data_IF_057568568980
#
_entry.id   IF_057568568980
#
_cell.length_a   1.000
_cell.length_b   1.000
_cell.length_c   1.000
_cell.angle_alpha   90.00
_cell.angle_beta   90.00
_cell.angle_gamma   90.00
#
_symmetry.space_group_name_H-M   'P 1'
#
loop_
_entity.id
_entity.type
_entity.pdbx_description
1 polymer ?
#
# COMPACT_ATOMS: atom_id res chain seq x y z
N UNK A 1 -4.01 -14.71 24.93
CA UNK A 1 -3.69 -15.97 23.72
C UNK A 1 -3.62 -14.79 22.75
N UNK A 2 -2.77 -15.29 21.81
CA UNK A 2 -1.94 -14.28 20.58
C UNK A 2 -3.04 -13.64 19.96
N UNK A 3 -3.35 -12.59 19.27
CA UNK A 3 -4.71 -12.87 18.69
C UNK A 3 -4.08 -13.41 17.48
N UNK A 4 -5.04 -14.11 16.48
CA UNK A 4 -4.39 -14.63 15.38
C UNK A 4 -4.47 -13.31 14.41
N UNK A 5 -3.09 -13.85 13.39
CA UNK A 5 -2.99 -12.70 12.25
C UNK A 5 -4.02 -12.61 11.50
N UNK A 6 -4.24 -11.45 11.01
CA UNK A 6 -5.27 -11.06 9.89
C UNK A 6 -4.13 -9.78 8.96
N UNK A 7 -3.66 -10.16 8.12
CA UNK A 7 -3.04 -9.40 7.04
C UNK A 7 -4.45 -8.97 5.84
N UNK A 8 -3.57 -8.44 5.35
CA UNK A 8 -4.20 -8.15 3.80
C UNK A 8 -3.12 -7.77 2.70
N UNK A 9 -3.65 -8.06 0.86
CA UNK A 9 -2.93 -7.45 0.36
C UNK A 9 -3.67 -6.37 -0.59
N UNK A 10 -3.24 -5.10 -0.74
CA UNK A 10 -4.39 -4.03 -0.91
C UNK A 10 -3.72 -3.26 -2.32
N UNK A 11 -4.24 -3.71 -3.18
CA UNK A 11 -3.68 -3.11 -4.44
C UNK A 11 -4.34 -2.45 -5.01
N UNK A 12 -4.12 -1.24 -6.06
CA UNK A 12 -4.67 -0.13 -6.70
C UNK A 12 -4.96 -0.59 -7.93
N UNK A 13 -6.18 -0.79 -8.76
CA UNK A 13 -6.54 -1.19 -10.06
C UNK A 13 -6.02 -0.25 -10.80
N UNK A 14 -4.76 0.28 -11.11
CA UNK A 14 -4.41 1.20 -12.16
C UNK A 14 -3.87 0.82 -12.99
N UNK A 15 -3.66 -0.50 -13.41
CA UNK A 15 -2.88 -1.21 -14.72
C UNK A 15 -3.13 -2.87 -13.76
N UNK A 16 -2.52 -4.01 -15.40
CA UNK A 16 -2.16 -4.94 -14.91
C UNK A 16 -1.42 -5.26 -13.55
N UNK A 17 -1.34 -6.74 -13.28
CA UNK A 17 -0.07 -6.67 -12.05
C UNK A 17 1.00 -7.42 -12.97
N UNK A 18 2.05 -6.51 -12.19
CA UNK A 18 3.63 -7.10 -12.64
C UNK A 18 4.16 -7.69 -11.52
N UNK A 19 5.59 -7.97 -11.89
CA UNK A 19 6.52 -9.26 -11.10
C UNK A 19 6.59 -8.34 -9.70
N UNK A 20 6.68 -6.82 -9.73
CA UNK A 20 6.81 -6.50 -8.12
C UNK A 20 5.64 -6.21 -7.51
N UNK A 21 4.20 -6.30 -7.85
CA UNK A 21 2.83 -6.96 -7.21
C UNK A 21 2.89 -8.20 -6.76
N UNK A 22 3.32 -9.14 -7.42
CA UNK A 22 3.21 -10.36 -7.29
C UNK A 22 4.74 -10.62 -6.17
N UNK A 23 5.98 -10.19 -5.85
CA UNK A 23 6.37 -9.78 -4.71
C UNK A 23 5.91 -9.68 -3.46
N UNK A 24 5.23 -8.59 -3.37
CA UNK A 24 4.24 -8.05 -2.17
C UNK A 24 3.67 -9.04 -2.13
N UNK A 25 2.18 -9.28 -2.64
CA UNK A 25 1.36 -10.31 -2.78
C UNK A 25 1.75 -11.82 -2.05
N UNK A 26 2.99 -12.44 -2.53
CA UNK A 26 3.64 -13.46 -2.10
C UNK A 26 4.15 -13.42 -0.92
N UNK A 27 5.04 -12.42 -0.72
CA UNK A 27 5.60 -12.16 0.53
C UNK A 27 4.36 -11.64 1.97
N UNK A 28 3.40 -11.04 1.80
CA UNK A 28 2.25 -10.90 2.61
C UNK A 28 1.10 -11.96 2.69
N UNK A 29 1.08 -12.90 1.72
CA UNK A 29 0.40 -14.25 1.58
C UNK A 29 0.93 -15.43 2.74
N UNK A 30 3.09 -15.17 2.44
CA UNK A 30 3.43 -16.33 3.58
C UNK A 30 3.38 -15.98 4.58
N UNK A 31 3.67 -14.34 4.93
CA UNK A 31 3.21 -14.13 6.58
C UNK A 31 2.22 -14.57 6.73
N UNK A 32 0.67 -14.35 6.50
CA UNK A 32 -0.81 -14.25 6.87
C UNK A 32 -0.90 -16.43 7.01
N UNK A 33 0.00 -17.14 5.88
CA UNK A 33 -0.15 -18.07 5.84
C UNK A 33 0.55 -19.10 6.93
N UNK A 34 1.94 -18.95 6.77
CA UNK A 34 2.81 -19.23 8.03
C UNK A 34 2.63 -19.12 9.64
N UNK A 35 1.44 -18.22 10.05
CA UNK A 35 1.14 -18.02 11.01
C UNK A 35 -0.55 -18.24 11.04
N UNK A 36 -0.96 -19.37 10.32
CA UNK A 36 -2.27 -19.97 10.42
C UNK A 36 -3.28 -18.41 10.31
N UNK A 37 -3.01 -17.24 9.83
CA UNK A 37 -3.48 -16.16 9.79
C UNK A 37 -4.87 -16.05 8.60
N UNK A 38 -5.71 -15.36 8.52
CA UNK A 38 -6.70 -14.99 7.78
C UNK A 38 -6.00 -13.61 6.55
N UNK A 39 -5.95 -14.08 5.37
CA UNK A 39 -5.37 -13.12 4.13
C UNK A 39 -6.98 -12.30 3.43
N UNK A 40 -6.95 -11.31 3.68
CA UNK A 40 -8.18 -10.47 3.32
C UNK A 40 -7.29 -9.85 1.74
N UNK A 41 -8.22 -9.78 0.54
CA UNK A 41 -7.96 -8.92 -0.40
C UNK A 41 -8.88 -7.65 -1.02
N UNK A 42 -8.17 -6.51 -0.48
CA UNK A 42 -9.03 -5.45 -0.56
C UNK A 42 -8.57 -4.53 -1.50
N UNK A 43 -9.61 -4.20 -2.62
CA UNK A 43 -9.53 -3.92 -3.40
C UNK A 43 -9.18 -1.82 -3.58
N UNK A 44 -8.45 -0.96 -3.53
CA UNK A 44 -8.02 0.44 -3.34
C UNK A 44 -8.06 1.31 -4.45
N UNK A 45 -9.19 1.16 -4.97
CA UNK A 45 -10.11 1.97 -6.45
C UNK A 45 -10.56 3.38 -6.20
N UNK A 46 -9.22 4.08 -5.19
CA UNK A 46 -10.41 5.44 -4.50
C UNK A 46 -10.27 6.15 -5.58
N UNK A 47 -9.50 6.33 -6.52
CA UNK A 47 -9.43 6.93 -8.03
C UNK A 47 -10.06 6.61 -9.08
N UNK A 48 -11.19 7.27 -9.47
CA UNK A 48 -12.23 6.76 -10.52
C UNK A 48 -11.48 6.99 -11.68
N UNK A 49 -10.16 7.80 -11.85
CA UNK A 49 -9.67 8.28 -13.33
C UNK A 49 -8.86 7.20 -13.61
N UNK A 50 -8.20 6.26 -13.00
CA UNK A 50 -7.26 5.10 -12.54
C UNK A 50 -7.71 3.79 -12.72
N UNK A 51 -9.08 4.10 -12.05
CA UNK A 51 -9.35 2.58 -11.84
C UNK A 51 -10.53 2.07 -12.48
N UNK A 52 -10.21 0.37 -13.01
CA UNK A 52 -10.49 0.00 -14.08
C UNK A 52 -11.24 -1.41 -13.78
N UNK A 53 -12.95 -1.76 -13.76
CA UNK A 53 -13.20 -3.16 -13.80
C UNK A 53 -12.24 -4.68 -13.91
N UNK A 54 -11.78 -4.62 -15.25
CA UNK A 54 -10.62 -4.97 -16.20
C UNK A 54 -9.50 -5.92 -14.99
N UNK A 55 -8.67 -4.52 -14.68
CA UNK A 55 -8.14 -4.94 -13.89
C UNK A 55 -8.30 -5.17 -12.67
N UNK A 56 -9.41 -5.13 -11.63
CA UNK A 56 -9.43 -5.88 -10.66
C UNK A 56 -9.78 -7.57 -11.08
N UNK A 57 -10.86 -7.85 -12.20
CA UNK A 57 -10.78 -8.94 -12.41
C UNK A 57 -9.61 -9.66 -12.74
N UNK A 58 -8.70 -9.10 -13.80
CA UNK A 58 -6.91 -9.48 -13.81
C UNK A 58 -6.30 -9.91 -12.55
N UNK A 59 -6.19 -9.00 -12.17
CA UNK A 59 -5.43 -9.11 -10.58
C UNK A 59 -6.02 -10.44 -9.94
N UNK A 60 -7.56 -10.55 -9.60
CA UNK A 60 -8.06 -11.48 -9.27
C UNK A 60 -7.43 -12.67 -10.04
N UNK A 61 -7.55 -13.10 -11.05
CA UNK A 61 -6.84 -14.10 -11.81
C UNK A 61 -5.70 -14.47 -12.10
N UNK A 62 -4.87 -13.55 -12.04
CA UNK A 62 -3.48 -13.77 -11.68
C UNK A 62 -3.07 -13.96 -9.79
N UNK A 63 -3.67 -13.65 -9.42
CA UNK A 63 -3.78 -14.04 -7.74
C UNK A 63 -3.47 -15.57 -7.46
N UNK A 64 -5.20 -15.84 -8.16
CA UNK A 64 -5.53 -17.30 -8.55
C UNK A 64 -4.66 -18.33 -8.78
N UNK A 65 -3.98 -17.70 -9.97
CA UNK A 65 -3.03 -18.03 -11.15
C UNK A 65 -1.69 -18.39 -9.98
N UNK A 66 -1.28 -18.17 -9.91
CA UNK A 66 -0.20 -18.03 -8.84
C UNK A 66 -0.32 -18.81 -7.31
N UNK A 67 -1.46 -19.17 -6.97
CA UNK A 67 -1.73 -19.87 -5.94
C UNK A 67 -1.80 -19.03 -4.54
N UNK A 68 -1.71 -18.07 -4.89
CA UNK A 68 -2.32 -16.65 -4.01
C UNK A 68 -3.88 -16.63 -3.49
N UNK A 69 -4.24 -17.90 -2.71
CA UNK A 69 -5.78 -17.51 -1.96
C UNK A 69 -5.79 -16.58 -1.22
N UNK A 70 -7.19 -16.14 -0.96
CA UNK A 70 -7.62 -14.74 -0.19
C UNK A 70 -8.80 -15.56 1.01
N UNK A 71 -8.79 -15.38 1.79
CA UNK A 71 -10.60 -15.69 2.33
C UNK A 71 -11.34 -14.97 2.43
N UNK A 72 -10.88 -13.54 2.77
CA UNK A 72 -11.99 -12.54 2.55
C UNK A 72 -12.14 -11.49 1.05
N UNK A 73 -12.45 -11.22 0.71
CA UNK A 73 -12.72 -11.02 -0.65
C UNK A 73 -13.71 -9.67 -1.57
N UNK A 74 -13.56 -9.27 -2.31
CA UNK A 74 -14.62 -8.41 -3.03
C UNK A 74 -15.55 -9.52 -4.12
N UNK A 75 -15.41 -11.13 -4.37
CA UNK A 75 -15.73 -12.34 -5.05
C UNK A 75 -16.46 -13.23 -4.01
N UNK A 76 -15.49 -13.67 -3.30
CA UNK A 76 -15.92 -14.40 -1.54
C UNK A 76 -16.75 -13.81 -0.63
N UNK A 77 -16.26 -12.84 -0.41
CA UNK A 77 -17.27 -11.91 0.83
C UNK A 77 -16.17 -12.10 1.95
N UNK A 78 -16.93 -12.26 3.21
CA UNK A 78 -16.80 -11.98 4.67
C UNK A 78 -17.19 -11.00 4.87
N UNK A 79 -16.71 -10.98 6.64
CA UNK A 79 -17.69 -10.06 7.77
C UNK A 79 -17.50 -8.63 7.70
N UNK A 80 -16.54 -8.03 6.63
CA UNK A 80 -16.60 -6.72 6.29
C UNK A 80 -16.47 -6.49 5.13
N UNK A 81 -17.43 -7.02 4.22
CA UNK A 81 -17.81 -6.59 2.71
C UNK A 81 -18.34 -4.75 2.87
N UNK A 82 -18.26 -4.21 2.24
CA UNK A 82 -17.48 -4.51 1.18
C UNK A 82 -16.34 -4.39 1.05
N UNK A 83 -15.34 -5.18 -0.05
CA UNK A 83 -13.48 -4.96 0.35
C UNK A 83 -13.07 -4.65 -0.78
N UNK A 84 -14.20 -3.21 -1.43
CA UNK A 84 -13.54 -2.30 -2.82
C UNK A 84 -13.79 -0.89 -1.68
N UNK A 85 -12.71 -0.01 -1.92
CA UNK A 85 -12.80 0.98 -1.60
C UNK A 85 -13.87 2.31 -1.70
N UNK A 86 -14.14 2.11 -3.30
CA UNK A 86 -15.35 2.78 -3.59
C UNK A 86 -16.21 2.54 -2.98
N UNK A 87 -16.80 1.49 -2.79
CA UNK A 87 -18.15 1.53 -2.27
C UNK A 87 -18.45 1.41 -0.72
N UNK A 88 -17.39 2.20 0.22
CA UNK A 88 -16.90 2.47 1.08
C UNK A 88 -16.53 4.00 1.84
N UNK A 89 -17.10 4.59 0.65
CA UNK A 89 -17.08 6.48 1.00
C UNK A 89 -17.24 7.02 2.26
N UNK A 90 -18.65 6.42 2.35
CA UNK A 90 -19.37 6.65 3.77
C UNK A 90 -18.66 6.91 4.91
N UNK A 91 -17.98 5.39 5.46
CA UNK A 91 -17.00 5.23 6.49
C UNK A 91 -15.38 6.33 6.56
N UNK A 92 -14.97 6.56 5.42
CA UNK A 92 -13.80 7.56 4.84
C UNK A 92 -14.86 9.08 5.32
N UNK A 93 -15.84 9.12 4.80
CA UNK A 93 -16.60 10.32 5.43
C UNK A 93 -17.19 10.33 7.08
N UNK A 94 -17.61 9.57 7.46
CA UNK A 94 -17.89 9.64 8.72
C UNK A 94 -16.30 9.60 9.44
N UNK A 95 -15.49 9.21 9.73
CA UNK A 95 -13.87 9.32 10.06
C UNK A 95 -13.56 10.55 9.82
N UNK A 96 -13.97 11.43 8.63
CA UNK A 96 -13.16 12.78 8.38
C UNK A 96 -14.27 14.00 9.55
N UNK A 97 -15.59 13.71 9.58
CA UNK A 97 -16.55 14.11 10.27
C UNK A 97 -15.94 14.20 11.81
N UNK A 98 -15.74 13.38 12.36
CA UNK A 98 -14.95 13.17 13.65
C UNK A 98 -13.45 13.96 13.79
N UNK A 99 -12.51 13.88 12.72
CA UNK A 99 -11.70 14.60 12.69
C UNK A 99 -11.62 15.91 12.59
N UNK A 100 -12.93 16.82 11.89
CA UNK A 100 -13.41 17.59 11.75
C UNK A 100 -14.52 18.24 12.84
N UNK A 101 -14.53 17.58 13.49
CA UNK A 101 -15.59 17.88 14.93
C UNK A 101 -14.37 18.46 15.92
N UNK A 102 -13.36 17.53 16.15
CA UNK A 102 -12.11 18.33 17.30
C UNK A 102 -11.43 19.03 16.04
N UNK A 103 -11.10 19.85 15.34
CA UNK A 103 -11.36 20.75 14.53
C UNK A 103 -9.72 20.59 13.96
N UNK A 104 -9.20 19.84 13.46
CA UNK A 104 -7.93 18.87 13.35
C UNK A 104 -8.29 19.24 11.80
N UNK A 105 -8.90 19.31 11.16
CA UNK A 105 -9.08 19.56 9.59
C UNK A 105 -9.56 20.41 9.17
N UNK A 106 -8.66 21.47 8.05
CA UNK A 106 -9.11 22.40 7.58
C UNK A 106 -9.01 22.74 6.42
N UNK A 107 -9.51 24.09 5.19
CA UNK A 107 -9.95 23.77 3.85
C UNK A 107 -8.32 24.39 3.03
N UNK A 108 -8.41 24.01 2.27
CA UNK A 108 -6.69 24.35 1.95
C UNK A 108 -7.29 24.60 -0.18
N UNK A 109 -6.78 25.96 -0.56
CA UNK A 109 -7.30 26.50 -1.20
C UNK A 109 -5.81 26.26 -2.12
N UNK A 110 -4.72 26.10 -1.82
CA UNK A 110 -3.49 25.85 -2.75
C UNK A 110 -3.93 25.31 -3.97
N UNK A 111 -3.02 26.21 -4.81
CA UNK A 111 -3.06 25.07 -6.18
C UNK A 111 -1.54 24.34 -6.00
N UNK A 112 -1.44 23.19 -7.40
CA UNK A 112 -0.64 22.46 -7.15
C UNK A 112 1.01 23.32 -7.23
N UNK A 113 1.13 24.42 -8.42
CA UNK A 113 1.59 25.58 -8.78
C UNK A 113 2.56 26.04 -7.44
N UNK A 114 1.81 26.26 -7.03
CA UNK A 114 1.89 27.19 -5.55
C UNK A 114 2.55 26.40 -4.52
N UNK A 115 1.85 24.89 -4.43
CA UNK A 115 2.39 23.95 -3.73
C UNK A 115 4.11 24.04 -3.82
N UNK A 116 4.63 23.79 -4.96
CA UNK A 116 5.78 23.29 -6.21
C UNK A 116 6.28 24.76 -5.46
N UNK A 117 5.86 25.93 -6.19
CA UNK A 117 6.71 26.94 -5.45
C UNK A 117 7.04 27.45 -4.42
N UNK A 118 6.56 27.40 -3.32
CA UNK A 118 6.59 27.39 -1.73
C UNK A 118 7.21 26.26 -0.94
N UNK A 119 8.47 25.21 -1.60
CA UNK A 119 8.46 23.78 -1.24
C UNK A 119 9.89 24.04 -1.25
N UNK A 120 10.97 24.15 -0.42
CA UNK A 120 12.30 23.29 -0.23
C UNK A 120 12.70 21.97 -1.07
N UNK A 121 13.35 22.40 -2.24
CA UNK A 121 13.30 21.10 -3.20
C UNK A 121 14.00 19.79 -2.42
N UNK A 122 13.18 19.01 -1.44
CA UNK A 122 13.58 17.40 -1.00
C UNK A 122 13.09 17.01 -1.96
N UNK A 123 13.90 15.80 -2.48
CA UNK A 123 13.72 14.90 -3.39
C UNK A 123 12.49 14.26 -3.66
N UNK A 124 12.38 13.32 -4.74
CA UNK A 124 11.26 12.81 -5.17
C UNK A 124 9.57 13.29 -5.09
N UNK A 125 9.47 14.62 -5.05
CA UNK A 125 8.40 15.18 -5.10
C UNK A 125 7.55 15.26 -4.14
N UNK A 126 7.75 15.33 -2.93
CA UNK A 126 7.53 15.28 -1.27
C UNK A 126 7.51 17.00 -0.84
N UNK A 127 6.71 17.65 -1.26
CA UNK A 127 6.63 18.73 -1.14
C UNK A 127 5.95 19.40 0.13
N UNK A 128 7.03 19.41 1.37
CA UNK A 128 6.43 19.72 2.84
C UNK A 128 5.38 20.64 2.40
N UNK A 129 4.34 20.27 3.38
CA UNK A 129 3.03 21.84 3.10
C UNK A 129 3.31 23.11 4.37
N UNK A 130 3.69 23.82 3.47
CA UNK A 130 4.52 25.07 4.93
C UNK A 130 2.97 25.40 5.78
N UNK A 131 1.68 24.88 5.81
CA UNK A 131 0.35 25.20 6.75
C UNK A 131 -0.10 26.71 6.02
N UNK A 132 0.13 27.13 5.19
CA UNK A 132 -0.40 28.04 4.32
C UNK A 132 -1.71 28.62 4.45
N UNK A 133 -2.86 27.58 4.16
CA UNK A 133 -4.31 27.98 4.44
C UNK A 133 -4.50 27.29 5.73
N UNK A 134 -3.38 26.90 7.24
CA UNK A 134 -3.97 27.07 7.92
C UNK A 134 -4.78 27.98 9.01
N UNK A 135 -4.56 28.99 8.96
CA UNK A 135 -5.30 30.32 9.75
C UNK A 135 -5.86 31.36 9.05
N UNK A 136 -6.29 30.85 7.57
CA UNK A 136 -6.68 31.27 6.63
C UNK A 136 -8.28 31.20 6.45
N UNK A 137 -9.00 32.52 6.81
CA UNK A 137 -9.89 33.04 6.76
C UNK A 137 -10.89 33.07 5.69
N UNK A 138 -10.43 33.60 4.23
CA UNK A 138 -11.22 33.56 3.51
C UNK A 138 -11.44 32.61 2.45
N UNK A 139 -12.71 32.49 1.97
CA UNK A 139 -13.04 31.45 0.76
C UNK A 139 -13.22 31.34 -0.56
N UNK A 140 -11.98 31.09 -1.38
CA UNK A 140 -11.82 32.03 -2.55
C UNK A 140 -13.27 31.46 -3.49
N UNK A 141 -14.18 31.77 -3.98
CA UNK A 141 -15.31 31.45 -4.32
C UNK A 141 -15.72 30.39 -5.85
N UNK A 142 -14.55 30.96 -6.20
CA UNK A 142 -13.94 29.96 -7.75
C UNK A 142 -13.07 28.73 -7.27
N UNK A 143 -12.73 28.29 -6.43
CA UNK A 143 -11.76 27.34 -5.78
C UNK A 143 -12.68 26.17 -4.79
N UNK A 144 -12.61 24.50 -5.10
CA UNK A 144 -13.37 23.70 -4.50
C UNK A 144 -12.01 23.45 -3.35
N UNK A 145 -11.60 23.33 -1.98
CA UNK A 145 -10.86 23.09 -1.71
C UNK A 145 -10.85 21.64 -1.17
N UNK A 146 -9.16 21.35 -0.87
CA UNK A 146 -8.71 20.07 -0.79
C UNK A 146 -8.87 20.28 1.31
N UNK A 147 -9.05 19.03 1.41
CA UNK A 147 -9.00 18.67 3.33
C UNK A 147 -7.48 18.58 3.94
N UNK A 148 -7.38 19.19 4.87
CA UNK A 148 -5.89 18.93 5.13
C UNK A 148 -5.96 18.78 6.15
N UNK A 149 -5.44 17.50 6.92
CA UNK A 149 -5.01 17.39 8.67
C UNK A 149 -3.88 18.28 8.63
N UNK A 150 -4.42 18.68 10.07
CA UNK A 150 -2.93 20.13 10.70
C UNK A 150 -2.61 19.09 11.70
N UNK A 151 -1.28 18.40 11.23
CA UNK A 151 -0.75 17.74 11.97
C UNK A 151 0.14 18.51 13.33
N UNK A 152 -0.39 18.02 14.58
CA UNK A 152 0.40 18.18 15.78
C UNK A 152 1.83 18.50 15.78
N UNK A 153 2.40 18.53 16.46
CA UNK A 153 4.00 18.34 16.61
C UNK A 153 4.08 17.02 17.35
N UNK A 154 5.08 16.63 17.39
CA UNK A 154 5.80 15.40 17.89
C UNK A 154 6.16 14.07 16.91
N UNK A 155 6.95 13.38 17.64
CA UNK A 155 7.67 12.41 17.14
C UNK A 155 6.64 11.24 17.06
N UNK A 156 6.15 10.15 16.01
CA UNK A 156 5.74 9.10 15.57
C UNK A 156 7.07 8.13 15.55
N UNK A 157 7.07 7.23 16.74
CA UNK A 157 8.21 5.64 16.65
C UNK A 157 7.40 4.55 16.57
N UNK A 158 7.97 3.49 15.75
CA UNK A 158 7.17 1.99 15.88
C UNK A 158 8.73 1.64 15.32
N UNK A 159 8.38 0.27 15.63
CA UNK A 159 9.16 -1.00 15.29
C UNK A 159 8.85 -1.62 13.91
N UNK A 160 9.31 -1.52 12.71
CA UNK A 160 9.22 -2.29 11.56
C UNK A 160 9.50 -3.54 11.97
N UNK A 161 9.04 -4.72 11.20
CA UNK A 161 9.37 -6.23 11.35
C UNK A 161 10.80 -6.34 10.66
N UNK A 162 11.06 -5.79 9.64
CA UNK A 162 12.38 -5.69 8.55
C UNK A 162 13.34 -4.66 8.94
N UNK A 163 12.93 -3.34 9.20
CA UNK A 163 13.67 -2.28 8.64
C UNK A 163 14.04 -2.04 10.59
N UNK A 164 13.83 -2.60 11.67
CA UNK A 164 13.50 -2.30 12.90
C UNK A 164 13.05 -0.77 13.42
N UNK A 165 13.68 -0.17 14.29
CA UNK A 165 13.29 1.23 14.98
C UNK A 165 12.95 2.32 13.56
N UNK A 166 11.83 2.45 13.44
CA UNK A 166 11.40 3.99 12.45
C UNK A 166 10.83 4.99 13.91
N UNK A 167 11.69 6.15 13.31
CA UNK A 167 11.16 7.65 14.00
C UNK A 167 11.88 8.36 13.07
N UNK A 168 10.07 9.32 13.46
CA UNK A 168 9.49 10.25 11.97
C UNK A 168 8.70 11.57 12.77
N UNK A 169 9.07 12.71 12.55
CA UNK A 169 8.63 13.80 12.67
C UNK A 169 7.11 14.32 12.19
N UNK A 170 6.27 14.31 11.60
CA UNK A 170 5.47 14.42 10.19
C UNK A 170 5.13 15.45 10.28
N UNK A 171 5.00 16.59 10.94
CA UNK A 171 5.02 17.97 10.91
C UNK A 171 6.11 18.39 9.87
N UNK A 172 7.61 18.19 10.28
CA UNK A 172 8.57 18.42 9.74
C UNK A 172 9.32 17.67 8.27
N UNK A 173 8.51 16.49 8.43
CA UNK A 173 8.85 15.67 7.03
C UNK A 173 8.20 15.75 5.99
N UNK A 174 6.41 16.47 5.73
CA UNK A 174 5.71 16.30 5.16
C UNK A 174 4.46 17.54 6.00
N UNK A 175 4.69 18.07 7.01
CA UNK A 175 3.50 19.12 7.17
C UNK A 175 2.44 18.75 7.13
N UNK A 176 1.42 19.48 6.94
CA UNK A 176 -0.46 19.07 7.13
C UNK A 176 -0.76 18.63 5.83
N UNK A 177 -1.23 17.29 5.96
CA UNK A 177 -0.87 16.43 4.54
C UNK A 177 -2.73 16.26 4.06
N UNK A 178 -2.93 15.71 2.93
CA UNK A 178 -4.46 15.69 2.22
C UNK A 178 -5.34 14.78 2.95
N UNK A 179 -6.51 14.84 3.39
CA UNK A 179 -7.43 13.69 3.89
C UNK A 179 -8.24 13.79 3.13
N UNK A 180 -8.58 14.25 2.50
CA UNK A 180 -10.10 14.96 0.98
C UNK A 180 -9.22 15.72 0.27
N UNK A 181 -9.16 14.93 -1.38
CA UNK A 181 -8.54 15.59 -2.44
C UNK A 181 -9.74 16.97 -2.75
N UNK A 182 -9.58 18.05 -3.82
CA UNK A 182 -10.09 19.20 -3.86
C UNK A 182 -11.81 18.51 -4.85
N UNK A 183 -10.87 17.27 -5.87
CA UNK A 183 -12.40 16.40 -6.81
C UNK A 183 -13.11 15.96 -5.80
N UNK A 184 -13.15 15.46 -4.42
CA UNK A 184 -14.10 15.33 -3.52
C UNK A 184 -13.39 13.80 -2.86
N UNK A 185 -12.25 13.07 -3.51
CA UNK A 185 -11.80 11.56 -3.67
C UNK A 185 -11.13 11.69 -2.24
N UNK A 186 -11.31 10.86 -1.08
CA UNK A 186 -10.61 10.41 0.37
C UNK A 186 -9.59 10.22 -0.37
N UNK A 187 -8.30 10.71 0.37
CA UNK A 187 -6.71 10.51 0.44
C UNK A 187 -6.46 8.83 0.94
N UNK A 188 -5.45 8.48 0.23
CA UNK A 188 -5.10 7.02 0.57
C UNK A 188 -5.07 6.79 1.98
N UNK A 189 -4.00 8.11 2.48
CA UNK A 189 -3.49 7.46 4.03
C UNK A 189 -5.16 7.57 5.12
N UNK A 190 -6.07 8.33 4.60
CA UNK A 190 -7.22 8.38 5.18
C UNK A 190 -8.22 6.56 5.21
N UNK A 191 -7.88 6.43 4.21
CA UNK A 191 -8.90 5.35 3.38
C UNK A 191 -8.46 4.20 4.12
N UNK A 192 -6.82 3.75 4.02
CA UNK A 192 -5.99 2.90 4.74
C UNK A 192 -6.42 2.35 6.13
N UNK A 193 -6.24 3.38 6.93
CA UNK A 193 -6.46 3.31 8.26
C UNK A 193 -7.67 3.06 9.03
N UNK A 194 -8.84 3.62 8.26
CA UNK A 194 -10.25 3.62 8.36
C UNK A 194 -10.61 1.92 7.77
N UNK A 195 -9.79 1.35 6.60
CA UNK A 195 -10.48 0.10 6.33
C UNK A 195 -9.74 -0.84 7.27
N UNK A 196 -8.10 -0.75 7.35
CA UNK A 196 -7.16 -1.72 8.72
C UNK A 196 -7.81 -1.87 9.54
N UNK A 197 -8.63 -0.55 10.63
CA UNK A 197 -9.11 -0.62 11.69
C UNK A 197 -10.22 -1.04 11.24
N UNK A 198 -11.57 -1.09 10.86
CA UNK A 198 -12.28 -1.64 10.83
C UNK A 198 -12.34 -3.26 10.14
N UNK A 199 -11.49 -3.56 9.51
CA UNK A 199 -11.53 -4.57 8.83
C UNK A 199 -10.49 -5.68 10.00
N UNK A 200 -10.15 -5.14 10.97
CA UNK A 200 -9.52 -5.75 12.08
C UNK A 200 -8.46 -6.49 11.70
N UNK A 201 -7.51 -5.67 10.95
CA UNK A 201 -5.79 -5.80 10.17
C UNK A 201 -5.46 -5.64 11.50
N UNK A 202 -4.60 -6.60 11.90
CA UNK A 202 -3.24 -6.50 12.57
C UNK A 202 -1.75 -6.88 12.26
N UNK A 203 -1.78 -7.40 11.37
CA UNK A 203 -0.41 -7.33 10.42
C UNK A 203 -0.45 -6.89 8.79
N UNK A 204 0.79 -5.82 8.38
CA UNK A 204 0.84 -5.28 7.40
C UNK A 204 1.97 -5.77 6.65
N UNK A 205 1.97 -6.42 5.49
CA UNK A 205 3.23 -6.59 4.61
C UNK A 205 2.93 -5.88 3.53
N UNK A 206 3.95 -4.94 3.20
CA UNK A 206 3.52 -3.87 1.82
C UNK A 206 5.09 -4.03 1.41
N UNK A 207 5.00 -2.80 0.34
CA UNK A 207 6.59 -2.15 -0.11
C UNK A 207 7.10 -0.96 0.64
N UNK A 208 8.47 -1.20 0.78
CA UNK A 208 9.42 -0.18 1.20
C UNK A 208 8.74 0.97 0.73
N UNK A 209 8.38 1.20 -0.53
CA UNK A 209 7.81 2.66 -1.12
C UNK A 209 6.55 3.13 0.64
N UNK A 210 6.38 2.36 1.13
CA UNK A 210 4.98 2.87 2.06
C UNK A 210 6.23 3.19 3.27
N UNK A 211 6.64 2.80 3.27
CA UNK A 211 7.74 3.09 4.77
C UNK A 211 7.32 4.69 5.54
N UNK A 212 7.29 5.62 4.41
CA UNK A 212 7.86 6.86 4.86
C UNK A 212 5.87 7.43 4.93
N UNK A 213 5.06 6.53 4.37
CA UNK A 213 4.02 6.62 5.23
C UNK A 213 3.07 6.18 5.87
N UNK A 214 3.81 5.01 6.86
CA UNK A 214 3.34 4.94 7.96
C UNK A 214 3.33 5.83 8.88
N UNK A 215 4.64 6.78 9.69
CA UNK A 215 4.12 7.65 10.15
C UNK A 215 2.42 8.74 10.23
N UNK A 216 2.17 8.98 9.01
CA UNK A 216 1.18 9.95 8.87
C UNK A 216 0.03 8.17 8.95
N UNK A 217 0.22 7.76 8.90
CA UNK A 217 -1.08 6.56 9.19
C UNK A 217 -1.38 6.01 10.78
N UNK A 218 -0.10 5.93 11.25
CA UNK A 218 0.21 5.92 13.05
C UNK A 218 -0.23 6.78 13.25
N UNK A 219 -0.44 8.00 13.37
CA UNK A 219 -0.63 9.12 13.11
C UNK A 219 -2.43 9.50 13.68
N UNK A 220 -3.20 9.17 12.43
CA UNK A 220 -4.54 9.09 12.02
C UNK A 220 -5.23 7.66 12.64
N UNK A 221 -4.84 6.51 12.82
CA UNK A 221 -4.76 5.57 14.12
C UNK A 221 -5.19 6.77 15.45
N UNK A 222 -3.54 6.98 15.69
CA UNK A 222 -4.47 7.53 17.10
C UNK A 222 -5.27 8.75 17.32
N UNK A 223 -5.58 9.72 16.21
CA UNK A 223 -6.31 10.72 16.31
C UNK A 223 -8.02 10.48 15.99
N UNK A 224 -7.89 8.89 15.15
CA UNK A 224 -9.53 8.28 15.34
C UNK A 224 -9.33 7.20 16.30
N UNK A 225 -8.61 6.75 17.21
CA UNK A 225 -8.82 6.15 18.40
C UNK A 225 -9.25 4.48 18.07
N UNK A 226 -8.26 3.87 17.17
CA UNK A 226 -8.16 3.00 16.08
C UNK A 226 -6.89 2.45 16.54
N UNK A 227 -6.94 0.63 16.61
CA UNK A 227 -5.69 0.23 17.40
C UNK A 227 -4.57 0.35 15.36
N UNK A 228 -3.31 0.47 15.41
CA UNK A 228 -2.48 0.24 14.17
C UNK A 228 -2.42 -1.35 14.47
N UNK A 229 -2.24 -1.74 12.97
CA UNK A 229 -1.65 -3.22 13.31
C UNK A 229 0.48 -2.68 13.46
N UNK A 230 0.85 -4.37 13.58
CA UNK A 230 2.01 -4.20 13.60
C UNK A 230 2.57 -4.34 11.75
N UNK A 231 3.74 -3.80 11.22
CA UNK A 231 4.19 -3.38 9.80
C UNK A 231 5.28 -4.17 9.28
N UNK A 232 5.70 -4.80 8.22
CA UNK A 232 6.69 -5.19 8.08
C UNK A 232 6.65 -4.59 6.54
N UNK A 233 7.88 -3.76 6.00
CA UNK A 233 7.97 -3.48 5.01
C UNK A 233 8.89 -4.24 3.93
N UNK A 234 8.69 -4.46 3.28
CA UNK A 234 9.74 -5.68 1.89
C UNK A 234 10.04 -4.78 0.80
N UNK A 235 11.70 -5.52 0.80
CA UNK A 235 11.93 -4.65 -0.17
C UNK A 235 11.66 -4.44 -1.40
N UNK A 236 11.82 -3.37 -2.46
CA UNK A 236 11.40 -3.21 -3.73
C UNK A 236 11.92 -4.03 -4.60
N UNK A 237 11.13 -5.01 -5.66
CA UNK A 237 11.92 -5.36 -6.35
C UNK A 237 11.67 -4.48 -7.91
N UNK A 238 13.20 -4.05 -8.26
CA UNK A 238 13.96 -3.30 -9.24
C UNK A 238 14.44 -4.25 -10.48
N UNK A 239 13.93 -3.22 -11.31
CA UNK A 239 14.33 -3.49 -12.84
C UNK A 239 16.48 -3.32 -12.61
N UNK A 240 16.62 -3.99 -13.99
CA UNK A 240 18.37 -3.71 -13.71
C UNK A 240 18.62 -2.03 -14.31
N UNK A 241 17.88 -1.78 -14.53
CA UNK A 241 18.30 0.35 -14.29
C UNK A 241 18.26 0.86 -12.49
N UNK A 242 17.82 -0.30 -11.91
CA UNK A 242 17.57 0.06 -10.66
C UNK A 242 16.49 0.91 -10.35
N UNK A 243 15.81 1.28 -11.12
CA UNK A 243 13.99 1.66 -11.14
C UNK A 243 12.81 0.36 -10.73
N UNK A 244 12.40 1.08 -9.52
CA UNK A 244 11.13 -0.13 -9.25
C UNK A 244 10.21 -0.87 -10.61
N UNK A 245 10.06 -1.85 -10.71
CA UNK A 245 9.03 -2.16 -11.41
C UNK A 245 8.10 -1.98 -11.43
N UNK A 246 7.64 -1.64 -12.39
CA UNK A 246 6.53 -0.49 -12.87
C UNK A 246 5.17 -1.03 -13.77
N UNK A 247 3.55 -0.57 -13.95
CA UNK A 247 2.86 -0.84 -14.87
C UNK A 247 3.63 -0.13 -16.47
N UNK A 248 4.69 0.15 -16.61
CA UNK A 248 5.19 0.72 -18.03
C UNK A 248 5.29 -0.40 -18.66
N UNK A 249 6.55 -1.52 -18.16
CA UNK A 249 6.67 -2.76 -18.76
C UNK A 249 5.46 -3.65 -19.07
N UNK A 250 4.94 -3.27 -20.01
CA UNK A 250 3.66 -4.39 -20.48
C UNK A 250 3.93 -5.26 -20.61
N UNK A 251 5.47 -5.81 -21.26
CA UNK A 251 5.21 -7.50 -21.54
C UNK A 251 6.11 -8.43 -20.15
N UNK A 252 6.19 -7.26 -18.89
CA UNK A 252 6.35 -8.12 -17.60
C UNK A 252 5.38 -8.34 -17.48
N UNK A 253 3.91 -8.15 -17.41
CA UNK A 253 2.71 -8.07 -16.43
C UNK A 253 2.67 -9.48 -16.75
N UNK A 254 1.92 -9.79 -15.45
CA UNK A 254 1.73 -11.47 -15.10
C UNK A 254 1.09 -12.31 -16.08
N UNK A 255 0.03 -11.56 -16.66
CA UNK A 255 -1.05 -11.91 -17.65
C UNK A 255 0.26 -11.95 -19.56
N UNK A 256 1.09 -11.28 -19.69
CA UNK A 256 1.48 -11.27 -20.80
C UNK A 256 2.27 -12.81 -20.20
N UNK A 257 3.43 -13.00 -19.46
CA UNK A 257 4.34 -13.86 -19.03
C UNK A 257 3.36 -15.16 -19.43
N UNK A 258 2.49 -15.25 -18.49
CA UNK A 258 1.28 -16.65 -18.37
C UNK A 258 1.31 -16.98 -20.03
N UNK A 259 0.45 -16.15 -20.60
CA UNK A 259 0.06 -16.40 -22.09
C UNK A 259 1.49 -17.00 -23.01
N UNK A 260 2.61 -16.16 -22.41
CA UNK A 260 4.00 -16.77 -22.87
C UNK A 260 4.23 -17.78 -22.59
N UNK A 261 3.68 -18.58 -21.83
CA UNK A 261 4.06 -19.99 -21.50
C UNK A 261 4.57 -20.46 -19.99
N UNK A 262 5.46 -19.28 -19.33
CA UNK A 262 5.38 -18.94 -18.03
C UNK A 262 4.52 -19.31 -17.22
N UNK A 263 5.22 -20.72 -16.09
CA UNK A 263 4.01 -21.13 -15.00
C UNK A 263 4.46 -20.44 -14.10
N UNK A 264 3.33 -20.47 -13.14
CA UNK A 264 3.32 -19.98 -11.70
C UNK A 264 4.31 -20.49 -11.02
N UNK A 265 4.46 -21.48 -10.69
CA UNK A 265 5.70 -22.32 -9.88
C UNK A 265 7.03 -21.44 -10.75
N UNK A 266 7.02 -21.22 -11.90
CA UNK A 266 8.59 -20.01 -12.08
C UNK A 266 8.94 -19.31 -12.02
N UNK A 267 7.43 -18.50 -11.61
CA UNK A 267 7.92 -16.90 -11.09
C UNK A 267 7.66 -16.97 -9.64
N UNK A 268 7.28 -17.82 -8.85
CA UNK A 268 7.54 -18.06 -7.14
C UNK A 268 8.41 -18.93 -7.31
N UNK A 269 9.23 -19.42 -7.74
CA UNK A 269 10.66 -19.81 -7.71
C UNK A 269 11.61 -18.78 -7.95
N UNK A 270 11.47 -18.05 -8.62
CA UNK A 270 12.52 -16.76 -9.07
C UNK A 270 12.15 -16.01 -7.61
N UNK A 271 10.60 -16.09 -7.22
CA UNK A 271 10.73 -14.51 -6.09
C UNK A 271 11.00 -15.28 -4.66
N UNK A 272 10.84 -16.23 -4.70
CA UNK A 272 11.46 -17.04 -3.29
C UNK A 272 12.88 -17.28 -3.30
N UNK A 273 13.56 -17.68 -4.30
CA UNK A 273 15.02 -17.06 -4.15
C UNK A 273 15.51 -16.27 -4.16
N UNK A 274 15.11 -14.54 -4.41
CA UNK A 274 15.44 -13.59 -4.89
C UNK A 274 15.22 -13.16 -3.08
N UNK A 275 14.08 -13.52 -2.58
CA UNK A 275 13.70 -13.79 -1.25
C UNK A 275 14.98 -14.11 -0.04
N UNK A 276 15.57 -15.25 -0.12
CA UNK A 276 16.67 -15.67 0.11
C UNK A 276 15.86 -16.88 0.75
N UNK A 277 14.55 -17.17 0.36
CA UNK A 277 14.04 -18.55 1.28
C UNK A 277 14.29 -20.04 0.16
N UNK A 278 14.93 -19.75 -0.62
CA UNK A 278 15.53 -21.39 -1.44
C UNK A 278 16.73 -20.69 -1.84
N UNK A 279 17.92 -21.85 -1.67
CA UNK A 279 19.40 -21.18 -2.14
C UNK A 279 19.49 -21.35 -3.52
N UNK A 280 18.90 -22.02 -4.58
CA UNK A 280 19.35 -21.50 -6.05
C UNK A 280 17.47 -21.65 -6.53
N UNK A 281 17.47 -20.62 -7.69
CA UNK A 281 16.15 -21.09 -8.59
C UNK A 281 16.03 -22.34 -8.71
N UNK A 282 14.49 -22.33 -8.59
CA UNK A 282 13.75 -23.76 -9.43
C UNK A 282 12.30 -23.32 -8.94
N UNK A 283 11.54 -23.76 -9.86
CA UNK A 283 9.94 -23.91 -9.95
C UNK A 283 9.31 -24.31 -8.43
N UNK A 284 8.55 -23.75 -7.96
CA UNK A 284 7.83 -24.18 -6.77
C UNK A 284 6.46 -23.24 -6.78
N UNK A 285 5.78 -24.33 -5.86
CA UNK A 285 4.73 -23.84 -5.84
C UNK A 285 4.46 -22.61 -4.16
N UNK A 286 3.44 -21.86 -4.02
CA UNK A 286 3.69 -20.99 -3.35
C UNK A 286 3.33 -21.35 -1.97
N UNK A 287 2.27 -22.79 -2.05
CA UNK A 287 1.92 -23.45 -0.74
C UNK A 287 3.54 -24.19 -0.10
N UNK A 288 4.46 -24.41 -0.97
CA UNK A 288 5.41 -25.42 -0.45
C UNK A 288 6.25 -24.47 0.31
N UNK A 289 6.28 -22.94 0.03
CA UNK A 289 7.39 -21.58 1.20
C UNK A 289 6.45 -21.54 2.12
N UNK A 290 5.31 -22.01 2.42
CA UNK A 290 4.22 -21.65 3.72
C UNK A 290 5.67 -22.01 4.84
N UNK A 291 5.59 -23.49 4.82
CA UNK A 291 6.70 -23.75 6.27
C UNK A 291 8.03 -23.87 6.57
N UNK A 292 8.50 -22.89 5.40
CA UNK A 292 9.76 -22.50 5.45
C UNK A 292 10.02 -20.87 5.61
N UNK A 293 9.29 -20.01 5.09
CA UNK A 293 8.91 -19.38 5.45
C UNK A 293 9.49 -17.89 7.05
N UNK A 294 10.41 -17.08 6.93
CA UNK A 294 10.78 -16.74 7.74
C UNK A 294 11.04 -14.96 7.52
N UNK A 295 10.58 -14.22 8.21
CA UNK A 295 10.86 -13.18 7.71
C UNK A 295 11.89 -12.07 7.92
N UNK A 296 12.40 -13.11 8.89
CA UNK A 296 14.34 -12.29 9.30
C UNK A 296 15.06 -12.99 8.14
N UNK A 297 14.38 -13.85 7.18
CA UNK A 297 15.47 -14.41 5.90
C UNK A 297 15.60 -13.08 5.05
N UNK A 298 14.48 -12.34 4.75
CA UNK A 298 14.38 -11.41 3.27
C UNK A 298 15.48 -10.26 4.07
N UNK A 299 15.66 -10.08 2.28
CA UNK A 299 16.86 -8.87 2.31
C UNK A 299 16.34 -7.75 2.45
N UNK A 300 17.47 -6.95 3.07
CA UNK A 300 16.90 -5.31 3.49
C UNK A 300 16.93 -4.44 2.39
N UNK A 301 17.54 -4.64 1.59
CA UNK A 301 18.07 -3.97 0.09
C UNK A 301 17.31 -3.90 -1.12
N UNK A 302 17.21 -2.97 -2.40
CA UNK A 302 16.57 -3.15 -3.36
C UNK A 302 17.02 -4.48 -3.94
N UNK A 303 16.01 -5.35 -4.17
CA UNK A 303 15.99 -6.49 -5.29
C UNK A 303 16.39 -6.40 -6.48
N UNK A 304 17.42 -6.03 -7.18
CA UNK A 304 17.36 -6.74 -8.45
C UNK A 304 17.06 -8.07 -9.22
N UNK A 305 15.96 -7.66 -10.30
CA UNK A 305 15.68 -8.61 -11.62
C UNK A 305 15.78 -8.45 -13.29
N UNK A 306 16.26 -9.20 -13.29
CA UNK A 306 16.73 -8.83 -15.07
C UNK A 306 15.52 -8.92 -15.83
N UNK A 307 15.53 -7.90 -17.32
CA UNK A 307 14.32 -8.20 -17.83
C UNK A 307 13.77 -9.16 -18.72
N UNK A 308 14.67 -10.31 -19.10
CA UNK A 308 14.74 -11.06 -19.42
C UNK A 308 14.63 -12.60 -18.27
N UNK A 309 14.38 -12.53 -17.21
CA UNK A 309 14.64 -13.46 -16.46
C UNK A 309 13.63 -14.39 -16.49
N UNK A 310 12.68 -14.48 -17.58
CA UNK A 310 11.65 -15.39 -18.59
C UNK A 310 11.20 -15.02 -19.87
N UNK A 311 12.18 -14.71 -20.41
CA UNK A 311 12.33 -14.81 -21.98
C UNK A 311 13.21 -16.07 -22.27
N UNK A 312 12.61 -16.87 -23.08
CA UNK A 312 13.20 -17.77 -23.93
C UNK A 312 14.61 -17.05 -24.52
N UNK A 313 15.54 -17.45 -24.55
CA UNK A 313 16.58 -17.15 -25.83
C UNK A 313 16.38 -17.63 -26.95
#
# INVERSE_FOLDING_TARGET
MTKKVRGRFAPSPTGEMHLGNAWTALLAWLYVRSNGGTMVLRIEDLDPDRSRPEYITGLMADMRWLGLDWDEGPDVGGAYTPYCQDRRRDLYQAALERLAAERLVYPCYCTRAELAASAPHIGDNIYRYAGTCRNRTDAPADRRPALRLAVPEGTIHYEDLIYGHYAQEVSRAVGDFVVRRSDGVHAYQLAVVVDDGLMNINNVVRGADLLDSTPRQLLLYRLLGLTPPTFAHVPLLCGQDGHRLSKRQRDLSLAALRRNGVKAEDITGLLAWKAGLIDRRCPVAAADLINIFALEKLPITPIIVENNCFLAE
#
